data_IF_573462340941
#
_entry.id   IF_573462340941
#
_cell.length_a   1.000
_cell.length_b   1.000
_cell.length_c   1.000
_cell.angle_alpha   90.00
_cell.angle_beta   90.00
_cell.angle_gamma   90.00
#
_symmetry.space_group_name_H-M   'P 1'
#
loop_
_entity.id
_entity.type
_entity.pdbx_description
1 polymer ?
#
# COMPACT_ATOMS: atom_id res chain seq x y z
N UNK A 1 16.83 6.59 49.08
CA UNK A 1 16.50 6.97 47.95
C UNK A 1 16.07 6.28 46.95
N UNK A 2 15.19 5.63 46.72
CA UNK A 2 15.09 5.12 45.28
C UNK A 2 15.71 5.44 43.76
N UNK A 3 16.01 4.75 43.29
CA UNK A 3 16.48 4.93 41.10
C UNK A 3 16.51 3.34 41.26
N UNK A 4 15.17 3.10 40.42
CA UNK A 4 15.35 1.60 39.81
C UNK A 4 15.99 2.26 38.72
N UNK A 5 16.85 1.18 38.11
CA UNK A 5 17.29 1.74 36.52
C UNK A 5 16.78 0.75 35.70
N UNK A 6 15.67 1.12 34.67
CA UNK A 6 15.06 0.59 33.58
C UNK A 6 15.70 -0.76 33.00
N UNK A 7 15.77 -1.58 33.13
CA UNK A 7 16.48 -3.28 32.30
C UNK A 7 16.15 -3.28 31.12
N UNK A 8 15.13 -3.22 30.85
CA UNK A 8 13.93 -3.97 29.71
C UNK A 8 14.33 -3.05 28.10
N UNK A 9 14.78 -2.12 28.33
CA UNK A 9 15.02 -1.57 26.96
C UNK A 9 16.35 -1.67 26.21
N UNK A 10 17.16 -2.62 26.90
CA UNK A 10 18.41 -2.72 25.90
C UNK A 10 18.15 -4.12 25.34
N UNK A 11 17.51 -5.00 25.36
CA UNK A 11 17.63 -6.27 24.85
C UNK A 11 16.82 -6.87 23.30
N UNK A 12 16.12 -5.71 22.62
CA UNK A 12 15.62 -5.56 21.41
C UNK A 12 16.39 -5.30 20.45
N UNK A 13 17.53 -4.38 20.37
CA UNK A 13 18.42 -3.57 19.15
C UNK A 13 19.56 -4.95 18.81
N UNK A 14 19.60 -6.16 19.62
CA UNK A 14 21.05 -6.68 19.71
C UNK A 14 21.16 -7.58 18.65
N UNK A 15 19.75 -7.89 17.85
CA UNK A 15 19.56 -8.68 16.87
C UNK A 15 19.16 -8.30 15.51
N UNK A 16 19.41 -6.88 15.14
CA UNK A 16 19.66 -6.47 13.52
C UNK A 16 20.45 -6.48 12.60
N UNK A 17 20.83 -8.00 12.49
CA UNK A 17 21.51 -7.73 11.10
C UNK A 17 21.94 -6.49 10.42
N UNK A 18 23.52 -6.82 10.56
CA UNK A 18 24.06 -5.38 9.18
C UNK A 18 22.52 -4.82 7.86
N UNK A 19 22.91 -4.02 7.93
CA UNK A 19 21.67 -3.66 6.27
C UNK A 19 23.11 -4.01 5.41
N UNK A 20 22.26 -4.98 4.40
CA UNK A 20 23.67 -5.37 3.15
C UNK A 20 24.13 -4.08 2.95
N UNK A 21 25.41 -4.69 2.37
CA UNK A 21 26.23 -3.64 1.65
C UNK A 21 25.74 -2.60 0.69
N UNK A 22 25.80 -1.20 1.33
CA UNK A 22 25.23 0.21 0.40
C UNK A 22 25.49 -0.74 -1.03
N UNK A 23 25.08 -1.27 -2.38
CA UNK A 23 25.62 -1.38 -3.21
C UNK A 23 26.28 -0.49 -3.86
N UNK A 24 27.80 -0.15 -4.49
CA UNK A 24 28.81 0.70 -4.77
C UNK A 24 28.24 1.17 -6.04
N UNK A 25 27.32 0.55 -7.04
CA UNK A 25 26.39 0.57 -8.12
C UNK A 25 26.02 2.46 -8.18
N UNK A 26 25.73 2.78 -6.85
CA UNK A 26 24.67 4.05 -6.35
C UNK A 26 25.42 5.52 -7.25
N UNK A 27 26.76 5.29 -7.32
CA UNK A 27 27.53 6.14 -8.35
C UNK A 27 26.96 6.69 -10.05
N UNK A 28 26.19 5.94 -10.34
CA UNK A 28 25.25 6.30 -11.43
C UNK A 28 23.57 5.62 -11.84
N UNK A 29 23.22 6.37 -10.36
CA UNK A 29 21.90 6.33 -10.25
C UNK A 29 21.49 7.54 -10.96
N UNK A 30 21.49 8.36 -12.34
CA UNK A 30 20.93 9.00 -12.72
C UNK A 30 19.35 8.94 -12.81
N UNK A 31 18.54 9.52 -11.79
CA UNK A 31 17.19 9.44 -11.50
C UNK A 31 16.90 11.31 -12.00
N UNK A 32 15.18 11.30 -12.07
CA UNK A 32 15.19 12.39 -12.15
C UNK A 32 13.94 12.94 -10.57
N UNK A 33 13.77 11.84 -10.70
CA UNK A 33 12.91 11.40 -9.24
C UNK A 33 12.91 10.55 -8.52
N UNK A 34 13.33 10.16 -7.12
CA UNK A 34 13.27 9.17 -6.17
C UNK A 34 12.30 9.37 -5.54
N UNK A 35 11.81 7.90 -4.80
CA UNK A 35 10.59 7.45 -4.51
C UNK A 35 11.43 6.67 -3.46
N UNK A 36 10.76 7.17 -2.16
CA UNK A 36 10.56 5.55 -0.84
C UNK A 36 9.69 5.31 -0.73
N UNK A 37 9.55 3.64 -0.80
CA UNK A 37 8.69 3.23 -0.23
C UNK A 37 7.90 2.27 -1.41
N UNK A 38 8.14 1.47 -1.40
CA UNK A 38 6.93 0.54 -2.97
C UNK A 38 5.91 -0.28 -2.62
N UNK A 39 5.44 0.58 -1.66
CA UNK A 39 3.99 0.51 -0.95
C UNK A 39 3.18 1.17 -2.30
N UNK A 40 1.47 0.66 -1.92
CA UNK A 40 0.70 1.26 -3.03
C UNK A 40 0.73 2.29 -3.50
N UNK A 41 1.03 3.56 -2.49
CA UNK A 41 1.15 5.23 -3.47
C UNK A 41 2.58 5.01 -3.65
N UNK A 42 3.47 4.77 -3.80
CA UNK A 42 4.90 4.52 -3.98
C UNK A 42 5.29 3.77 -5.82
N UNK A 43 4.76 2.57 -5.31
CA UNK A 43 4.44 1.83 -6.64
C UNK A 43 3.44 2.77 -8.00
N UNK A 44 2.05 2.90 -7.07
CA UNK A 44 1.60 4.00 -8.06
C UNK A 44 2.68 5.26 -8.76
N UNK A 45 2.45 6.31 -8.23
CA UNK A 45 3.68 7.28 -8.43
C UNK A 45 4.07 6.82 -9.16
N UNK A 46 5.22 5.82 -9.61
CA UNK A 46 6.33 5.32 -9.73
C UNK A 46 6.03 5.19 -11.37
N UNK A 47 5.10 4.26 -11.53
CA UNK A 47 4.32 3.78 -12.36
C UNK A 47 3.64 5.00 -13.62
N UNK A 48 2.81 5.93 -12.91
CA UNK A 48 2.46 6.56 -13.42
C UNK A 48 4.04 7.92 -14.33
N UNK A 49 4.22 8.03 -13.29
CA UNK A 49 5.95 9.28 -13.53
C UNK A 49 6.95 8.45 -14.93
N UNK A 50 7.18 7.04 -14.68
CA UNK A 50 7.76 6.73 -15.94
C UNK A 50 6.80 6.50 -17.65
N UNK A 51 5.48 6.53 -17.24
CA UNK A 51 4.52 6.26 -18.39
C UNK A 51 4.42 7.52 -18.94
N UNK A 52 4.93 8.89 -18.08
CA UNK A 52 5.67 10.34 -18.43
C UNK A 52 6.26 10.68 -19.09
N UNK A 53 7.40 9.55 -19.21
CA UNK A 53 8.91 9.39 -19.35
C UNK A 53 10.61 9.97 -18.27
N UNK A 54 9.95 10.20 -16.99
CA UNK A 54 10.57 10.35 -16.51
C UNK A 54 11.44 9.38 -16.07
N UNK A 55 12.99 9.88 -15.68
CA UNK A 55 13.29 7.84 -14.78
C UNK A 55 13.59 7.95 -13.87
N UNK A 56 13.20 7.11 -13.22
CA UNK A 56 12.21 6.93 -11.09
C UNK A 56 13.34 6.28 -11.10
N UNK A 57 13.58 6.42 -9.86
CA UNK A 57 14.47 5.41 -8.75
C UNK A 57 13.62 4.94 -7.75
N UNK A 58 12.76 4.01 -7.26
CA UNK A 58 12.15 3.63 -6.00
C UNK A 58 12.95 3.15 -5.21
N UNK A 59 13.16 3.05 -4.20
CA UNK A 59 13.58 2.16 -3.04
C UNK A 59 12.74 1.95 -1.53
N UNK A 60 12.67 0.69 -1.55
CA UNK A 60 11.67 -0.22 -0.72
C UNK A 60 12.66 -0.69 0.13
N UNK A 61 12.51 -0.78 1.62
CA UNK A 61 13.32 -1.21 2.64
C UNK A 61 12.84 -2.66 2.80
N UNK A 62 11.84 -3.21 2.68
CA UNK A 62 11.37 -4.70 2.77
C UNK A 62 11.47 -5.32 1.71
N UNK A 63 11.77 -7.10 1.51
CA UNK A 63 11.31 -7.68 0.15
C UNK A 63 9.56 -7.75 0.03
N UNK A 64 9.43 -8.03 -1.13
CA UNK A 64 7.92 -8.34 -1.07
C UNK A 64 8.18 -9.95 -1.90
N UNK A 65 7.24 -10.36 -1.11
CA UNK A 65 5.40 -9.89 -0.74
C UNK A 65 5.83 -10.09 0.79
N UNK A 66 5.32 -9.19 1.39
CA UNK A 66 5.17 -8.39 2.86
C UNK A 66 3.91 -8.27 3.93
N UNK A 67 3.70 -8.77 4.86
CA UNK A 67 2.40 -8.57 5.68
C UNK A 67 2.19 -7.16 5.28
N UNK A 68 1.02 -6.39 5.28
CA UNK A 68 0.00 -5.35 5.01
C UNK A 68 -1.17 -5.65 5.31
N UNK A 69 -1.53 -4.43 6.17
CA UNK A 69 -3.07 -3.88 6.45
C UNK A 69 -3.16 -3.12 5.37
N UNK A 70 -4.50 -3.45 4.89
CA UNK A 70 -4.94 -2.31 3.57
C UNK A 70 -5.57 -3.13 2.23
N UNK A 71 -6.07 -4.43 3.45
CA UNK A 71 -6.93 -4.85 2.28
C UNK A 71 -8.51 -4.61 1.29
N UNK A 72 -8.91 -3.60 1.93
CA UNK A 72 -10.57 -3.10 1.34
C UNK A 72 -10.25 -1.89 0.94
N UNK A 73 -10.29 -2.27 -1.05
CA UNK A 73 -10.14 -1.16 -1.80
C UNK A 73 -11.38 -0.37 -1.91
N UNK A 74 -11.14 0.30 -2.81
CA UNK A 74 -12.49 1.69 -3.38
C UNK A 74 -12.94 1.30 -4.51
N UNK A 75 -13.98 1.29 -5.11
CA UNK A 75 -14.35 1.73 -6.68
C UNK A 75 -13.55 2.43 -7.63
N UNK A 76 -12.73 3.55 -6.79
CA UNK A 76 -12.38 4.33 -7.77
C UNK A 76 -10.56 4.00 -7.90
N UNK A 77 -10.14 2.48 -7.27
CA UNK A 77 -9.01 1.71 -7.48
C UNK A 77 -9.10 1.23 -8.96
N UNK A 78 -10.14 0.93 -9.43
CA UNK A 78 -10.04 -0.05 -10.69
C UNK A 78 -10.02 1.19 -11.97
N UNK A 79 -10.15 1.92 -12.17
CA UNK A 79 -9.61 2.89 -13.22
C UNK A 79 -8.23 3.24 -12.69
N UNK A 80 -7.61 3.31 -12.00
CA UNK A 80 -6.36 3.00 -11.67
C UNK A 80 -5.35 2.24 -11.82
N UNK A 81 -5.68 1.35 -11.84
CA UNK A 81 -5.24 -0.11 -11.58
C UNK A 81 -5.59 -0.55 -13.21
N UNK A 82 -6.27 0.01 -14.36
CA UNK A 82 -6.02 0.11 -15.46
C UNK A 82 -5.37 0.95 -16.13
N UNK A 83 -5.21 1.90 -15.52
CA UNK A 83 -3.92 2.67 -15.91
C UNK A 83 -2.62 2.39 -16.09
N UNK A 84 -2.50 1.99 -14.78
CA UNK A 84 -0.95 1.09 -14.33
C UNK A 84 -0.89 -0.44 -15.24
N UNK A 85 -1.75 -0.81 -15.90
CA UNK A 85 -1.74 -2.32 -16.58
C UNK A 85 -1.86 -3.22 -15.47
N UNK A 86 -2.08 -3.10 -14.57
CA UNK A 86 -2.10 -3.89 -13.29
C UNK A 86 -3.66 -4.47 -13.71
N UNK A 87 -4.51 -3.96 -13.19
CA UNK A 87 -6.19 -4.14 -13.76
C UNK A 87 -6.02 -5.86 -13.49
N UNK A 88 -5.77 -6.85 -14.40
CA UNK A 88 -5.89 -8.26 -14.76
C UNK A 88 -5.10 -8.88 -13.25
N UNK A 89 -3.88 -8.14 -13.49
CA UNK A 89 -3.04 -9.05 -11.76
C UNK A 89 -4.29 -8.54 -10.59
N UNK A 90 -4.76 -7.32 -10.33
CA UNK A 90 -5.69 -7.46 -9.29
C UNK A 90 -6.72 -8.48 -9.01
N UNK A 91 -7.61 -8.84 -10.33
CA UNK A 91 -8.64 -9.22 -10.70
C UNK A 91 -8.34 -10.87 -10.09
N UNK A 92 -7.11 -11.41 -10.15
CA UNK A 92 -7.07 -12.98 -9.83
C UNK A 92 -6.68 -13.33 -9.05
N UNK A 93 -6.62 -11.80 -7.75
CA UNK A 93 -5.87 -12.13 -6.45
C UNK A 93 -7.48 -11.83 -5.16
N UNK A 94 -7.89 -10.51 -6.13
CA UNK A 94 -9.45 -9.96 -5.46
C UNK A 94 -10.47 -10.74 -5.76
N UNK A 95 -10.85 -10.41 -4.14
CA UNK A 95 -12.39 -11.23 -3.42
C UNK A 95 -13.01 -9.69 -4.60
N UNK A 96 -14.08 -10.12 -5.69
CA UNK A 96 -15.29 -8.74 -5.31
C UNK A 96 -15.72 -8.07 -4.29
N UNK A 97 -16.21 -7.23 -4.07
CA UNK A 97 -16.45 -6.46 -2.78
C UNK A 97 -17.60 -5.78 -3.48
N UNK A 98 -19.44 -5.79 -3.37
CA UNK A 98 -19.60 -4.67 -4.09
C UNK A 98 -20.63 -3.36 -2.45
N UNK A 99 -20.37 -3.37 -1.69
CA UNK A 99 -20.80 -2.66 -0.44
C UNK A 99 -20.06 -2.51 0.47
N UNK A 100 -20.36 -1.53 1.63
CA UNK A 100 -19.57 -1.19 3.03
C UNK A 100 -21.47 -1.42 3.65
N UNK A 101 -21.00 -1.70 4.67
CA UNK A 101 -22.00 -2.37 6.06
C UNK A 101 -21.71 -1.44 7.27
N UNK A 102 -22.21 -0.28 7.94
CA UNK A 102 -21.94 0.14 9.09
C UNK A 102 -22.96 -0.51 10.26
N UNK A 103 -22.34 -1.01 10.86
CA UNK A 103 -23.22 -1.22 12.30
C UNK A 103 -23.27 -0.12 13.26
N UNK A 104 -24.34 0.68 13.65
CA UNK A 104 -24.11 1.45 14.93
C UNK A 104 -24.65 0.51 16.40
N UNK A 105 -24.42 0.53 17.15
CA UNK A 105 -24.54 -0.07 18.94
C UNK A 105 -25.08 1.01 19.19
N UNK A 106 -25.09 2.39 18.60
CA UNK A 106 -25.45 3.18 19.52
C UNK A 106 -27.52 3.47 19.15
N UNK A 107 -27.46 3.28 18.02
CA UNK A 107 -28.54 3.33 16.89
C UNK A 107 -29.57 1.59 16.97
N UNK A 108 -28.77 0.77 17.04
CA UNK A 108 -28.91 -0.45 17.12
C UNK A 108 -29.53 -0.99 15.71
N UNK A 109 -28.81 -0.07 14.91
CA UNK A 109 -29.02 -0.68 13.26
C UNK A 109 -27.95 -0.54 12.51
N UNK A 110 -28.17 -1.23 11.16
CA UNK A 110 -27.41 -1.61 10.47
C UNK A 110 -27.77 -0.46 9.11
N UNK A 111 -26.83 0.02 8.74
CA UNK A 111 -26.66 0.44 7.07
C UNK A 111 -25.78 -0.04 6.01
N UNK A 112 -26.38 -0.34 5.08
CA UNK A 112 -25.68 -0.94 3.73
C UNK A 112 -25.86 0.07 2.74
N UNK A 113 -24.32 0.39 2.15
CA UNK A 113 -23.57 1.43 1.05
C UNK A 113 -23.70 0.20 0.14
N UNK A 114 -24.02 0.13 -0.98
CA UNK A 114 -23.82 -0.91 -2.15
C UNK A 114 -22.73 0.31 -3.06
N UNK A 115 -22.07 -0.01 -4.00
CA UNK A 115 -21.25 1.27 -4.61
C UNK A 115 -22.01 1.01 -5.69
N UNK A 116 -22.57 -0.03 -6.07
CA UNK A 116 -24.49 0.09 -7.26
C UNK A 116 -24.83 1.45 -7.84
N UNK A 117 -25.25 1.86 -6.19
CA UNK A 117 -25.70 3.34 -5.89
C UNK A 117 -25.21 4.85 -5.75
N UNK A 118 -23.72 4.56 -6.04
CA UNK A 118 -22.77 5.65 -6.29
C UNK A 118 -23.49 6.49 -7.39
N UNK A 119 -22.35 7.57 -7.47
CA UNK A 119 -22.72 8.66 -8.68
C UNK A 119 -22.10 8.03 -10.07
N UNK A 120 -23.16 8.53 -10.78
CA UNK A 120 -22.25 8.15 -12.62
C UNK A 120 -20.91 8.31 -12.29
N UNK A 121 -19.94 7.44 -13.52
CA UNK A 121 -18.86 7.17 -13.71
C UNK A 121 -18.07 6.74 -12.26
N UNK A 122 -18.39 6.26 -10.96
CA UNK A 122 -18.09 5.23 -10.18
C UNK A 122 -18.27 3.65 -10.51
N UNK A 123 -17.16 2.73 -10.63
CA UNK A 123 -17.54 1.69 -10.37
C UNK A 123 -18.08 1.31 -9.54
N UNK A 124 -19.39 0.22 -10.11
CA UNK A 124 -20.21 -0.62 -9.24
C UNK A 124 -19.70 -1.41 -8.11
N UNK A 125 -18.01 -1.58 -8.01
CA UNK A 125 -17.76 -3.24 -7.22
C UNK A 125 -16.17 -2.46 -6.97
N UNK A 126 -15.44 -2.96 -6.06
CA UNK A 126 -14.19 -3.23 -5.60
C UNK A 126 -13.65 -4.33 -5.05
N UNK A 127 -12.79 -4.50 -4.73
CA UNK A 127 -11.88 -5.68 -4.26
C UNK A 127 -11.42 -5.47 -2.89
N UNK A 128 -11.99 -6.90 -2.79
CA UNK A 128 -10.89 -7.31 -0.94
C UNK A 128 -9.55 -7.45 -1.67
N UNK A 129 -8.68 -7.96 -1.24
CA UNK A 129 -7.25 -8.19 -1.36
C UNK A 129 -6.64 -9.38 -0.34
N UNK A 130 -5.96 -10.20 -0.31
CA UNK A 130 -5.33 -10.47 0.56
C UNK A 130 -3.75 -10.84 0.69
#
# INVERSE_FOLDING_TARGET
MLAASNTRSQQVDAQRAPPPAVDERIDELSADIVIIGGGPGGSTAGALLVQKGWRVLLLEKDRHPRFHIGESLLPMGLPLFEQMGCAAAIEKVGLVKHSVQFHSTEHQASQTFAFADAWDGVPKYAYQVR
#
